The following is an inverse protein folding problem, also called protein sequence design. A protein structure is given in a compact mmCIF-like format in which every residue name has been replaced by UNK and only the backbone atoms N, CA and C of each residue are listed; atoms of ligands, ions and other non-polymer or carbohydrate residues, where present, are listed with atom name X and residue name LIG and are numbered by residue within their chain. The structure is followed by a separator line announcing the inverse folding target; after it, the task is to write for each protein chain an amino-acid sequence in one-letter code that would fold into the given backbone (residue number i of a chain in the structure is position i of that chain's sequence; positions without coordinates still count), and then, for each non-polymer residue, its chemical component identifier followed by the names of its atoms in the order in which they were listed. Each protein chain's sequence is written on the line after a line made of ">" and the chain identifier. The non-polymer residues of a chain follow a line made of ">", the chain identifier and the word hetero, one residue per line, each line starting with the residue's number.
data_IF_189278193810
#
_entry.id   IF_189278193810
#
_cell.length_a   1.000
_cell.length_b   1.000
_cell.length_c   1.000
_cell.angle_alpha   90.00
_cell.angle_beta   90.00
_cell.angle_gamma   90.00
#
_symmetry.space_group_name_H-M   'P 1'
#
loop_
_entity.id
_entity.type
_entity.pdbx_description
1 polymer ?
#
# COMPACT_ATOMS: atom_id res chain seq x y z
N UNK A 1 25.11 -15.64 -17.65
CA UNK A 1 24.75 -15.16 -16.47
C UNK A 1 24.52 -16.69 -16.22
N UNK A 2 25.02 -17.14 -15.47
CA UNK A 2 25.16 -18.44 -15.10
C UNK A 2 23.27 -18.35 -14.03
N UNK A 3 22.97 -19.68 -14.52
CA UNK A 3 21.53 -19.89 -14.06
C UNK A 3 21.87 -20.33 -12.49
N UNK A 4 21.33 -19.12 -11.34
CA UNK A 4 21.25 -19.30 -10.16
C UNK A 4 20.38 -20.65 -9.83
N UNK A 5 20.90 -21.37 -9.35
CA UNK A 5 19.74 -22.43 -8.50
C UNK A 5 18.56 -22.27 -8.03
N UNK A 6 17.93 -22.44 -8.43
CA UNK A 6 16.14 -22.05 -8.17
C UNK A 6 15.49 -21.91 -6.71
N UNK A 7 16.28 -22.89 -5.92
CA UNK A 7 16.20 -22.85 -4.43
C UNK A 7 16.83 -22.11 -4.23
N UNK A 8 18.33 -21.30 -4.27
CA UNK A 8 18.85 -20.32 -4.08
C UNK A 8 18.25 -18.94 -4.23
N UNK A 9 18.07 -18.90 -5.43
CA UNK A 9 17.26 -17.69 -5.75
C UNK A 9 15.72 -17.23 -4.68
N UNK A 10 14.97 -18.32 -4.17
CA UNK A 10 13.94 -18.30 -3.60
C UNK A 10 14.49 -18.14 -2.28
N UNK A 11 15.04 -18.85 -1.75
CA UNK A 11 16.16 -18.18 -0.25
C UNK A 11 16.84 -16.59 -0.07
N UNK A 12 17.35 -16.14 -1.25
CA UNK A 12 17.56 -14.99 -0.99
C UNK A 12 16.27 -14.24 -1.28
N UNK A 13 15.07 -14.75 -2.12
CA UNK A 13 14.08 -13.85 -2.07
C UNK A 13 13.04 -13.99 -0.94
N UNK A 14 13.43 -14.86 0.02
CA UNK A 14 12.85 -15.30 1.33
C UNK A 14 13.68 -14.18 2.02
N UNK A 15 14.75 -14.34 1.99
CA UNK A 15 15.71 -12.92 3.09
C UNK A 15 15.65 -11.50 2.85
N UNK A 16 15.48 -11.52 1.23
CA UNK A 16 14.85 -10.49 1.48
C UNK A 16 13.71 -9.52 1.76
N UNK A 17 12.80 -10.68 1.90
CA UNK A 17 11.35 -9.48 2.10
C UNK A 17 11.50 -9.77 3.91
N UNK A 18 12.44 -10.74 4.51
CA UNK A 18 12.39 -10.75 6.36
C UNK A 18 13.39 -9.32 6.79
N UNK A 19 14.28 -9.06 5.69
CA UNK A 19 15.26 -7.62 5.70
C UNK A 19 14.39 -6.51 5.57
N UNK A 20 13.30 -6.24 4.08
CA UNK A 20 12.47 -5.36 4.07
C UNK A 20 11.76 -5.28 5.31
N UNK A 21 11.07 -6.41 5.84
CA UNK A 21 10.08 -6.31 6.76
C UNK A 21 10.89 -5.54 8.32
N UNK A 22 11.79 -5.87 8.52
CA UNK A 22 12.16 -5.26 9.67
C UNK A 22 12.94 -4.12 9.83
N UNK A 23 13.21 -3.62 8.42
CA UNK A 23 13.77 -2.35 7.99
C UNK A 23 12.43 -1.59 8.19
N UNK A 24 11.19 -1.45 7.64
CA UNK A 24 9.47 -1.09 7.56
C UNK A 24 9.23 -1.24 9.07
N UNK A 25 9.20 -2.31 9.69
CA UNK A 25 8.56 -1.97 11.20
C UNK A 25 9.54 -1.58 11.79
N UNK A 26 10.96 -1.11 12.24
CA UNK A 26 11.85 -0.15 12.81
C UNK A 26 11.32 1.21 12.02
N UNK A 27 11.47 1.44 10.74
CA UNK A 27 10.62 2.66 10.35
C UNK A 27 9.61 3.06 10.92
N UNK A 28 8.65 2.31 11.27
CA UNK A 28 6.82 2.70 11.84
C UNK A 28 7.15 2.80 13.25
N UNK A 29 8.48 2.53 13.96
CA UNK A 29 8.22 2.80 15.30
C UNK A 29 7.61 4.33 15.82
N UNK A 30 7.87 5.43 14.89
CA UNK A 30 7.52 6.72 15.11
C UNK A 30 5.97 6.41 14.14
N UNK A 31 4.92 6.50 14.70
CA UNK A 31 3.69 6.52 14.30
C UNK A 31 3.34 7.48 12.70
N UNK A 32 4.02 8.74 13.08
CA UNK A 32 4.37 9.19 12.03
C UNK A 32 5.09 8.93 10.45
N UNK A 33 5.75 8.57 10.65
CA UNK A 33 6.44 7.46 9.48
C UNK A 33 6.32 6.68 9.04
N UNK A 34 4.93 6.13 9.54
CA UNK A 34 3.74 4.94 8.70
C UNK A 34 3.95 5.32 7.17
N UNK A 35 3.79 6.76 7.32
CA UNK A 35 3.23 7.15 5.44
C UNK A 35 4.66 6.84 4.68
N UNK A 36 5.93 7.28 4.85
CA UNK A 36 6.86 7.34 4.68
C UNK A 36 7.28 6.30 4.02
N UNK A 37 7.57 4.98 5.25
CA UNK A 37 7.58 3.89 5.18
C UNK A 37 7.23 3.01 4.52
N UNK A 38 5.69 2.99 4.46
CA UNK A 38 4.30 2.36 3.06
C UNK A 38 4.85 2.56 2.17
N UNK A 39 5.72 4.11 2.09
CA UNK A 39 6.10 4.23 0.10
C UNK A 39 7.04 3.66 0.10
N UNK A 40 7.90 3.64 0.64
CA UNK A 40 9.21 3.08 0.64
C UNK A 40 9.19 1.55 0.64
N UNK A 41 8.40 0.91 1.21
CA UNK A 41 8.28 -0.81 1.08
C UNK A 41 7.41 -0.66 -0.42
N UNK A 42 6.38 -0.34 -1.05
CA UNK A 42 6.24 -0.47 -2.59
C UNK A 42 6.94 0.14 -3.20
N UNK A 43 7.99 0.77 -3.03
CA UNK A 43 9.39 0.95 -4.29
C UNK A 43 9.99 -0.04 -4.09
N UNK A 44 10.50 -0.50 -2.72
CA UNK A 44 11.29 -2.33 -3.19
C UNK A 44 10.67 -2.97 -3.72
N UNK A 45 9.16 -3.32 -3.38
CA UNK A 45 7.93 -4.20 -3.54
C UNK A 45 8.23 -4.79 -5.41
N UNK A 46 7.67 -3.11 -5.77
CA UNK A 46 7.61 -2.46 -7.23
C UNK A 46 9.09 -3.25 -8.35
N UNK A 47 9.99 -2.59 -7.62
CA UNK A 47 11.30 -2.67 -8.07
C UNK A 47 11.86 -4.52 -7.98
N UNK A 48 11.56 -4.99 -7.05
CA UNK A 48 11.87 -6.56 -6.62
C UNK A 48 10.79 -7.01 -7.86
N UNK A 49 9.95 -7.00 -8.16
CA UNK A 49 9.04 -7.63 -9.38
C UNK A 49 9.35 -6.90 -10.35
N UNK A 50 9.78 -6.18 -10.85
CA UNK A 50 10.13 -5.34 -12.56
C UNK A 50 11.50 -6.63 -12.63
N UNK A 51 12.50 -6.43 -11.77
CA UNK A 51 13.80 -6.86 -12.12
C UNK A 51 14.75 -8.07 -11.09
N UNK A 52 13.51 -8.79 -10.26
CA UNK A 52 14.09 -9.69 -9.68
C UNK A 52 14.96 -9.23 -8.13
N UNK A 53 15.74 -8.73 -8.31
CA UNK A 53 16.51 -8.12 -7.60
C UNK A 53 16.21 -6.42 -6.60
N UNK A 54 15.89 -6.48 -5.35
CA UNK A 54 15.21 -5.75 -4.33
C UNK A 54 16.52 -4.54 -3.86
N UNK A 55 17.85 -4.60 -3.83
CA UNK A 55 18.85 -3.72 -3.35
C UNK A 55 18.05 -3.06 -2.12
N UNK A 56 17.79 -4.06 -1.07
CA UNK A 56 16.87 -3.60 -0.04
C UNK A 56 16.85 -2.35 0.47
N UNK A 57 17.95 -2.19 1.13
CA UNK A 57 18.16 -1.36 2.23
C UNK A 57 18.32 -0.29 1.33
N UNK A 58 19.04 -0.21 -0.04
CA UNK A 58 19.60 1.76 -0.55
C UNK A 58 18.18 1.78 -1.53
N UNK A 59 17.17 0.96 -1.68
CA UNK A 59 16.07 1.70 -2.17
C UNK A 59 15.26 2.07 -1.24
N UNK A 60 14.64 0.95 -0.15
CA UNK A 60 13.91 1.52 0.75
C UNK A 60 14.65 3.29 1.77
N UNK A 61 15.90 3.25 1.96
CA UNK A 61 15.84 4.34 2.21
C UNK A 61 16.08 5.31 1.34
N UNK A 62 16.48 5.39 0.07
CA UNK A 62 16.62 6.48 -0.91
C UNK A 62 14.87 6.58 -1.07
N UNK A 63 14.50 6.03 -1.57
CA UNK A 63 12.29 6.26 -1.47
C UNK A 63 11.96 6.86 -0.45
N UNK A 64 12.40 6.46 0.82
CA UNK A 64 11.95 7.23 1.95
C UNK A 64 12.28 8.68 2.34
N UNK A 65 13.69 8.51 1.90
CA UNK A 65 13.87 10.23 2.00
C UNK A 65 13.54 11.25 0.65
N UNK A 66 13.35 10.57 -0.18
CA UNK A 66 13.12 10.70 -1.60
C UNK A 66 11.09 11.74 -1.07
N UNK A 67 10.08 10.66 -0.74
CA UNK A 67 9.22 10.74 -0.97
C UNK A 67 8.66 11.13 0.65
N UNK A 68 9.72 11.37 1.50
CA UNK A 68 9.02 11.90 3.27
C UNK A 68 8.28 12.89 3.06
N UNK A 69 8.03 13.95 2.44
CA UNK A 69 7.28 15.23 2.60
C UNK A 69 6.14 14.85 2.44
N UNK A 70 5.60 14.22 1.34
CA UNK A 70 4.33 13.88 0.29
C UNK A 70 4.28 12.80 0.59
N UNK A 71 4.34 11.68 1.11
CA UNK A 71 4.23 10.57 2.32
C UNK A 71 3.60 10.76 3.53
N UNK A 72 4.68 12.14 4.19
CA UNK A 72 4.40 12.39 5.54
C UNK A 72 2.92 13.17 5.81
N UNK A 73 2.45 13.68 4.97
CA UNK A 73 1.35 14.57 4.89
C UNK A 73 0.38 13.39 4.78
N UNK A 74 0.34 12.79 3.33
CA UNK A 74 -0.57 11.87 3.16
C UNK A 74 -0.81 10.71 4.59
N UNK A 75 0.20 10.13 4.89
CA UNK A 75 0.09 9.73 6.04
C UNK A 75 -0.38 10.32 7.40
N UNK A 76 -0.35 11.52 7.56
CA UNK A 76 -0.92 12.37 8.67
C UNK A 76 -2.16 12.26 8.45
N UNK A 77 -2.77 13.03 7.15
CA UNK A 77 -4.22 12.80 6.55
C UNK A 77 -4.87 11.42 6.52
N UNK A 78 -4.41 10.42 6.40
CA UNK A 78 -4.82 9.15 6.68
C UNK A 78 -5.13 8.79 7.96
N UNK A 79 -3.75 8.97 8.83
CA UNK A 79 -4.02 8.89 10.32
C UNK A 79 -5.43 9.62 10.68
N UNK A 80 -5.43 10.85 10.64
CA UNK A 80 -6.87 11.67 11.17
C UNK A 80 -8.23 10.84 10.35
N UNK A 81 -7.74 10.85 9.14
CA UNK A 81 -9.19 10.21 8.71
C UNK A 81 -9.84 8.85 9.45
N UNK A 82 -8.48 7.75 9.76
CA UNK A 82 -8.81 6.93 10.43
C UNK A 82 -9.54 7.34 12.21
N UNK A 83 -8.93 8.13 12.46
CA UNK A 83 -9.19 8.64 14.30
C UNK A 83 -10.62 8.78 14.02
N UNK A 84 -10.94 9.85 13.20
CA UNK A 84 -12.45 10.67 13.36
C UNK A 84 -13.36 9.54 12.66
N UNK A 85 -13.06 8.29 11.67
CA UNK A 85 -13.73 7.65 11.73
C UNK A 85 -14.25 6.63 12.98
N UNK A 86 -13.32 6.06 13.92
CA UNK A 86 -13.04 5.15 14.87
C UNK A 86 -13.98 5.99 15.81
N UNK A 87 -14.07 7.47 15.89
CA UNK A 87 -14.89 8.11 16.84
C UNK A 87 -16.42 8.24 16.32
N UNK A 88 -16.69 8.38 15.25
CA UNK A 88 -17.97 8.08 14.39
C UNK A 88 -18.43 6.78 14.45
N UNK A 89 -17.92 5.99 14.54
CA UNK A 89 -18.21 4.50 14.54
C UNK A 89 -18.95 4.49 16.16
N UNK A 90 -17.93 4.78 17.12
CA UNK A 90 -18.02 4.82 18.59
C UNK A 90 -19.35 5.44 18.90
N UNK A 91 -19.64 6.65 18.18
CA UNK A 91 -20.36 7.50 18.46
C UNK A 91 -21.88 6.97 18.09
N UNK A 92 -22.11 6.96 17.09
CA UNK A 92 -23.33 6.33 16.18
C UNK A 92 -23.70 4.76 17.29
N UNK A 93 -22.65 4.18 17.67
CA UNK A 93 -22.80 2.55 18.69
C UNK A 93 -23.52 2.93 19.76
N UNK A 94 -23.40 4.01 20.29
CA UNK A 94 -23.72 4.28 21.25
C UNK A 94 -24.98 5.54 21.63
N UNK A 95 -24.93 6.59 20.96
CA UNK A 95 -25.91 7.14 20.66
C UNK A 95 -27.34 7.14 19.11
N UNK A 96 -28.18 7.19 20.03
CA UNK A 96 -29.63 7.10 19.16
C UNK A 96 -30.45 5.93 18.69
N UNK A 97 -31.68 5.94 18.52
CA UNK A 97 -32.54 5.06 17.98
C UNK A 97 -31.99 3.73 17.10
N UNK A 98 -31.74 2.63 17.28
CA UNK A 98 -31.14 1.63 16.52
C UNK A 98 -31.12 1.48 14.97
N UNK A 99 -32.29 1.79 14.55
CA UNK A 99 -32.54 2.48 13.00
C UNK A 99 -31.52 3.60 12.62
N UNK A 100 -31.36 4.39 13.25
CA UNK A 100 -30.31 5.95 12.83
C UNK A 100 -29.07 5.36 12.85
N UNK A 101 -28.93 4.84 14.60
CA UNK A 101 -26.93 3.92 14.59
C UNK A 101 -26.64 3.13 13.47
N UNK A 102 -27.52 1.91 12.94
CA UNK A 102 -27.48 0.90 11.80
C UNK A 102 -26.88 2.03 10.35
N UNK A 103 -28.36 2.58 10.18
CA UNK A 103 -27.85 3.71 8.92
C UNK A 103 -26.42 4.53 9.09
N UNK A 104 -26.09 5.41 9.63
CA UNK A 104 -25.00 5.92 9.97
C UNK A 104 -24.09 5.02 10.12
N UNK A 105 -23.62 4.09 10.68
CA UNK A 105 -22.74 3.02 10.51
C UNK A 105 -22.39 2.65 9.42
N UNK A 106 -23.60 2.37 8.54
CA UNK A 106 -23.16 1.67 7.22
C UNK A 106 -22.96 2.61 6.03
N UNK A 107 -23.31 4.10 6.29
CA UNK A 107 -22.35 5.67 5.29
C UNK A 107 -21.22 5.45 6.07
N UNK A 108 -20.92 5.42 7.01
CA UNK A 108 -19.90 5.66 7.86
C UNK A 108 -18.53 4.56 7.31
N UNK A 109 -19.15 3.61 7.05
CA UNK A 109 -18.02 1.97 6.33
C UNK A 109 -17.66 2.23 5.00
N UNK A 110 -19.08 2.58 4.23
CA UNK A 110 -18.83 2.84 2.47
C UNK A 110 -18.01 3.99 2.69
N UNK A 111 -18.39 5.21 3.05
CA UNK A 111 -17.10 6.57 3.09
C UNK A 111 -15.66 5.92 3.22
N UNK A 112 -15.41 5.33 4.65
CA UNK A 112 -14.62 4.79 5.15
C UNK A 112 -13.51 3.38 3.81
N UNK A 113 -14.39 3.19 3.25
CA UNK A 113 -13.97 1.91 2.16
C UNK A 113 -13.73 2.86 0.64
N UNK A 114 -14.42 3.48 0.88
CA UNK A 114 -14.20 4.93 -0.50
C UNK A 114 -12.39 5.30 -0.51
N UNK A 115 -12.08 5.94 0.57
CA UNK A 115 -11.03 6.20 1.11
C UNK A 115 -10.23 5.72 1.15
N UNK A 116 -10.64 4.37 1.73
CA UNK A 116 -9.40 3.29 1.72
C UNK A 116 -8.85 2.89 0.47
N UNK A 117 -9.60 2.77 -0.78
CA UNK A 117 -9.37 2.25 -1.71
C UNK A 117 -8.43 3.44 -2.71
N UNK A 118 -8.54 4.61 -2.39
CA UNK A 118 -7.57 5.91 -2.77
C UNK A 118 -6.29 5.67 -2.38
N UNK A 119 -6.20 5.17 -0.90
CA UNK A 119 -5.11 5.27 -0.04
C UNK A 119 -4.14 4.03 -0.54
N UNK A 120 -5.13 2.87 -0.89
CA UNK A 120 -4.48 1.78 -1.31
C UNK A 120 -3.81 1.45 -3.02
N UNK A 121 -4.09 2.63 -3.36
CA UNK A 121 -3.57 3.28 -4.30
C UNK A 121 -2.63 4.40 -4.55
N UNK A 122 -2.52 5.18 -3.46
CA UNK A 122 -1.97 6.58 -3.37
C UNK A 122 -0.02 6.33 -3.35
N UNK A 123 0.08 5.05 -2.03
CA UNK A 123 1.28 4.52 -1.48
C UNK A 123 2.26 4.42 -3.26
N UNK A 124 1.76 3.36 -3.70
CA UNK A 124 2.02 2.73 -5.07
C UNK A 124 2.36 3.62 -5.96
N UNK A 125 1.45 4.89 -6.13
CA UNK A 125 1.87 6.00 -6.97
C UNK A 125 2.96 6.87 -6.58
N UNK A 126 2.94 7.34 -5.21
CA UNK A 126 3.73 8.06 -4.76
C UNK A 126 5.10 7.62 -5.05
N UNK A 127 5.36 6.11 -5.16
CA UNK A 127 6.96 5.09 -4.65
C UNK A 127 7.10 5.26 -6.41
N UNK A 128 6.32 5.02 -7.57
CA UNK A 128 6.08 5.26 -8.36
C UNK A 128 6.65 6.30 -9.87
N UNK A 129 5.62 7.44 -9.16
CA UNK A 129 5.50 8.80 -9.86
C UNK A 129 6.24 9.73 -9.41
N UNK A 130 7.23 10.50 -10.17
CA UNK A 130 7.49 11.89 -9.18
C UNK A 130 6.63 12.85 -9.74
N UNK A 131 5.47 13.04 -9.33
CA UNK A 131 4.50 14.13 -9.14
C UNK A 131 4.59 14.99 -8.11
N UNK A 132 3.77 16.35 -8.31
CA UNK A 132 3.32 16.87 -6.79
C UNK A 132 2.30 16.21 -6.29
N UNK A 133 1.38 16.32 -4.96
CA UNK A 133 1.12 15.77 -4.48
C UNK A 133 -0.52 15.79 -5.06
N UNK A 134 -0.90 17.08 -5.15
CA UNK A 134 -2.40 17.01 -6.18
C UNK A 134 -2.70 16.21 -7.13
N UNK A 135 -1.73 15.98 -8.09
CA UNK A 135 -1.83 15.05 -9.48
C UNK A 135 -1.70 13.73 -8.59
N UNK A 136 -0.91 13.43 -7.73
CA UNK A 136 -0.67 12.47 -7.58
C UNK A 136 -1.97 11.49 -7.27
N UNK A 137 -2.66 12.30 -5.89
CA UNK A 137 -3.95 12.06 -5.31
C UNK A 137 -5.11 11.97 -6.70
N UNK A 138 -5.19 12.58 -7.53
CA UNK A 138 -6.02 12.44 -8.64
C UNK A 138 -5.78 11.19 -9.50
N UNK A 139 -4.15 10.63 -9.54
CA UNK A 139 -4.41 9.67 -10.29
C UNK A 139 -4.62 8.85 -9.76
N UNK A 140 -4.24 8.44 -8.22
CA UNK A 140 -4.66 7.65 -7.69
C UNK A 140 -6.12 7.31 -7.32
N UNK A 141 -6.52 7.70 -7.27
CA UNK A 141 -8.56 8.25 -7.56
C UNK A 141 -9.24 7.82 -8.58
N UNK A 142 -8.26 8.20 -10.13
CA UNK A 142 -8.59 7.83 -11.33
C UNK A 142 -8.09 5.88 -10.96
N UNK A 143 -7.15 5.95 -11.10
CA UNK A 143 -6.78 4.38 -11.14
C UNK A 143 -7.51 3.80 -10.04
N UNK A 144 -8.03 4.11 -8.69
CA UNK A 144 -8.53 3.45 -7.98
C UNK A 144 -9.99 2.88 -8.80
N UNK A 145 -10.61 4.11 -9.68
CA UNK A 145 -12.14 3.71 -10.31
C UNK A 145 -11.97 3.35 -11.71
N UNK A 146 -10.92 3.38 -12.40
CA UNK A 146 -10.46 2.88 -14.22
C UNK A 146 -10.36 1.21 -13.93
N UNK A 147 -9.44 1.15 -12.49
CA UNK A 147 -9.14 -0.20 -12.76
C UNK A 147 -9.76 -1.22 -11.39
N UNK A 148 -11.16 -0.50 -10.97
CA UNK A 148 -11.85 -0.77 -9.79
C UNK A 148 -11.90 -3.07 -10.09
N UNK A 149 -11.96 -2.95 -11.46
CA UNK A 149 -12.52 -4.56 -11.83
C UNK A 149 -11.52 -5.04 -12.21
N UNK A 150 -10.80 -5.80 -12.75
CA UNK A 150 -10.64 -7.02 -11.16
C UNK A 150 -9.29 -6.06 -10.03
N UNK A 151 -8.69 -5.29 -10.19
CA UNK A 151 -7.56 -5.34 -9.52
C UNK A 151 -7.48 -4.57 -8.13
N UNK A 152 -8.87 -2.99 -8.00
CA UNK A 152 -8.64 -3.15 -6.80
C UNK A 152 -9.33 -3.36 -5.89
N UNK A 153 -10.39 -4.11 -6.38
CA UNK A 153 -11.22 -5.43 -5.51
C UNK A 153 -10.56 -6.04 -5.57
N UNK A 154 -9.73 -7.25 -5.56
CA UNK A 154 -8.62 -8.02 -5.46
C UNK A 154 -7.87 -7.58 -4.60
N UNK A 155 -6.85 -6.87 -4.66
CA UNK A 155 -5.99 -6.31 -3.55
C UNK A 155 -6.95 -5.67 -2.54
N UNK A 156 -7.78 -5.06 -2.37
CA UNK A 156 -8.51 -4.43 -1.42
C UNK A 156 -8.70 -6.41 -0.28
N UNK A 157 -9.48 -7.14 -0.94
CA UNK A 157 -9.81 -8.21 -0.21
C UNK A 157 -8.64 -8.47 0.49
N UNK A 158 -7.39 -8.53 -0.39
CA UNK A 158 -6.47 -9.51 0.21
C UNK A 158 -5.91 -8.50 1.70
N UNK A 159 -5.57 -7.39 1.29
CA UNK A 159 -5.37 -6.50 2.72
C UNK A 159 -6.67 -6.71 3.45
N UNK A 160 -7.72 -7.02 3.52
CA UNK A 160 -8.92 -6.99 4.09
C UNK A 160 -8.71 -8.07 5.17
N UNK A 161 -8.31 -9.33 4.55
CA UNK A 161 -8.62 -10.46 4.84
C UNK A 161 -7.36 -10.60 5.48
N UNK A 162 -5.82 -10.13 5.33
CA UNK A 162 -4.82 -10.17 6.06
C UNK A 162 -5.58 -9.50 7.25
N UNK A 163 -5.83 -8.17 7.59
CA UNK A 163 -5.93 -7.27 8.66
C UNK A 163 -6.83 -8.12 9.83
N UNK A 164 -8.18 -9.05 9.06
CA UNK A 164 -9.13 -10.14 9.39
C UNK A 164 -8.45 -10.88 10.45
N UNK A 165 -7.52 -11.87 9.58
CA UNK A 165 -7.00 -12.90 10.21
C UNK A 165 -6.10 -12.64 11.32
N UNK A 166 -5.14 -11.14 11.16
CA UNK A 166 -4.52 -10.63 12.51
C UNK A 166 -5.56 -10.54 13.58
N UNK A 167 -6.02 -10.07 13.36
CA UNK A 167 -7.37 -9.57 14.64
C UNK A 167 -7.21 -10.88 15.02
N UNK A 168 -7.65 -12.37 14.47
CA UNK A 168 -8.20 -13.36 15.06
C UNK A 168 -7.23 -14.21 15.20
N UNK A 169 -6.21 -14.65 14.89
CA UNK A 169 -4.99 -15.34 14.90
C UNK A 169 -3.55 -14.73 15.18
N UNK A 170 -2.67 -15.35 16.77
CA UNK A 170 -1.99 -14.77 16.88
C UNK A 170 -0.74 -15.24 16.10
N UNK A 171 -0.96 -16.45 15.43
CA UNK A 171 0.11 -16.73 14.47
C UNK A 171 0.51 -15.92 13.04
N UNK A 172 -0.87 -15.40 12.89
CA UNK A 172 -0.89 -14.54 11.90
C UNK A 172 0.02 -13.35 12.13
N UNK A 173 -0.18 -12.57 13.70
CA UNK A 173 0.67 -11.43 14.08
C UNK A 173 2.06 -12.15 13.50
N UNK A 174 2.11 -13.03 14.24
CA UNK A 174 4.06 -13.61 14.30
C UNK A 174 4.29 -13.53 12.77
N UNK A 175 3.96 -14.25 12.13
CA UNK A 175 4.14 -14.55 10.42
C UNK A 175 4.06 -12.41 9.67
N UNK A 176 3.01 -11.82 10.33
CA UNK A 176 3.14 -10.41 9.94
C UNK A 176 4.40 -10.04 10.54
N UNK A 177 5.24 -10.01 11.66
CA UNK A 177 5.93 -9.58 12.26
C UNK A 177 7.51 -9.96 11.37
N UNK A 178 7.33 -11.02 11.08
CA UNK A 178 8.66 -11.72 10.56
C UNK A 178 9.15 -11.01 8.81
N UNK A 179 7.78 -11.44 8.24
CA UNK A 179 7.66 -11.08 6.81
C UNK A 179 6.63 -10.56 5.86
N UNK A 180 5.34 -10.71 6.81
CA UNK A 180 3.61 -10.60 6.39
C UNK A 180 3.54 -9.15 5.57
N UNK A 181 3.96 -8.10 6.21
CA UNK A 181 3.82 -6.38 5.79
C UNK A 181 4.49 -6.87 3.89
N UNK A 182 5.65 -7.00 3.88
CA UNK A 182 6.99 -7.31 2.58
C UNK A 182 6.50 -8.37 1.95
N UNK A 183 5.67 -9.13 2.31
CA UNK A 183 5.09 -10.22 1.39
C UNK A 183 4.13 -9.74 1.03
N UNK A 184 2.73 -9.56 1.47
CA UNK A 184 1.65 -8.87 1.34
C UNK A 184 2.05 -7.42 0.39
N UNK A 185 2.46 -6.50 0.62
CA UNK A 185 3.45 -5.28 -0.57
C UNK A 185 4.05 -5.99 -1.91
N UNK A 186 4.43 -7.17 -1.65
CA UNK A 186 5.10 -7.88 -2.46
C UNK A 186 3.81 -8.32 -3.68
N UNK A 187 2.79 -9.30 -3.36
CA UNK A 187 1.99 -10.05 -3.71
C UNK A 187 1.05 -8.61 -4.66
N UNK A 188 0.63 -7.56 -3.64
CA UNK A 188 0.05 -6.65 -4.20
C UNK A 188 1.00 -5.43 -5.65
N UNK A 189 1.90 -5.40 -5.21
CA UNK A 189 2.82 -5.02 -6.53
C UNK A 189 2.75 -5.40 -8.10
N UNK A 190 2.75 -7.43 -7.75
CA UNK A 190 1.91 -7.78 -8.94
C UNK A 190 1.10 -7.04 -9.93
N UNK A 191 0.36 -6.46 -9.23
CA UNK A 191 -1.37 -6.42 -9.83
C UNK A 191 -1.06 -4.74 -9.51
N UNK A 192 -0.33 -4.07 -9.13
CA UNK A 192 -0.18 -2.53 -9.11
C UNK A 192 1.19 -2.28 -10.50
N UNK A 193 1.91 -3.54 -10.59
CA UNK A 193 2.92 -3.26 -11.71
C UNK A 193 2.12 -3.22 -13.35
N UNK A 194 1.27 -4.57 -13.25
CA UNK A 194 0.33 -4.59 -14.41
C UNK A 194 -0.66 -3.24 -14.55
N UNK A 195 -0.75 -2.74 -14.22
CA UNK A 195 -1.57 -1.62 -14.43
C UNK A 195 -0.59 -0.09 -14.51
N UNK A 196 0.67 -0.32 -14.22
CA UNK A 196 1.57 0.53 -14.66
C UNK A 196 2.51 0.42 -15.44
N UNK A 197 2.46 -1.13 -16.24
CA UNK A 197 3.17 -1.07 -17.14
C UNK A 197 2.02 -1.03 -18.49
N UNK A 198 0.86 -1.27 -18.67
CA UNK A 198 -0.31 -0.57 -19.45
C UNK A 198 -0.44 0.60 -19.58
N UNK A 199 -0.30 1.48 -18.39
CA UNK A 199 -0.12 3.01 -18.38
C UNK A 199 0.84 4.04 -19.39
N UNK A 200 2.09 2.75 -18.79
CA UNK A 200 3.46 3.48 -20.09
C UNK A 200 3.68 3.03 -21.14
N UNK A 201 2.63 1.95 -21.54
CA UNK A 201 2.59 1.53 -22.81
C UNK A 201 1.59 2.36 -23.65
N UNK A 202 0.50 3.62 -23.04
CA UNK A 202 -0.33 3.86 -23.49
C UNK A 202 -0.60 5.69 -23.65
N UNK A 203 0.77 6.08 -23.17
CA UNK A 203 1.41 7.12 -23.14
C UNK A 203 1.99 7.19 -23.97
N UNK A 204 1.78 8.37 -25.26
CA UNK A 204 2.69 8.45 -26.64
C UNK A 204 3.97 8.82 -25.97
N UNK A 205 4.68 7.95 -26.55
CA UNK A 205 6.38 9.09 -26.52
C UNK A 205 6.34 9.82 -26.92
N UNK A 206 7.12 10.49 -26.30
CA UNK A 206 7.84 12.16 -26.48
C UNK A 206 8.06 12.12 -28.28
N UNK A 207 8.55 10.84 -28.85
CA UNK A 207 9.24 10.95 -30.18
C UNK A 207 8.04 11.19 -31.12
N UNK A 208 7.00 11.03 -30.85
CA UNK A 208 5.77 10.82 -32.02
C UNK A 208 5.25 12.13 -32.09
N UNK A 209 5.64 13.37 -31.40
CA UNK A 209 5.14 14.69 -31.19
C UNK A 209 6.19 15.39 -32.08
N UNK A 210 6.60 15.00 -33.21
CA UNK A 210 7.65 15.66 -34.01
C UNK A 210 7.40 15.03 -35.48
#
# INVERSE_FOLDING_TARGET
>A
MPKENPVIAFLNKMADLILLNLIFLLCCIPVVTIGPAITALYAVSLRSVRYGDGYVIQTFFRSFKQNFKQSFVVGMIGLLFVCLLVIDLFFWRNVGPAFMSVFMTVVSVCVGYLVFIVFLWLFPVIAKLENPLRVQIKNAAAMAVAHFFPYTLFVSVIVLAAGYMAYTSIITDVLLLLMGFALLAYVCSFFFYKVFACLLYTSPSPRDTR
#
